data_IF_722487560187
#
_entry.id   IF_722487560187
#
_cell.length_a   1.000
_cell.length_b   1.000
_cell.length_c   1.000
_cell.angle_alpha   90.00
_cell.angle_beta   90.00
_cell.angle_gamma   90.00
#
_symmetry.space_group_name_H-M   'P 1'
#
loop_
_entity.id
_entity.type
_entity.pdbx_description
1 polymer ?
#
# COMPACT_ATOMS: atom_id res chain seq x y z
N UNK A 1 -18.41 2.72 0.15
CA UNK A 1 -18.25 2.65 1.28
C UNK A 1 -17.19 1.71 1.76
N UNK A 2 -16.15 1.79 2.48
CA UNK A 2 -14.62 0.81 2.88
C UNK A 2 -15.41 -0.14 3.65
N UNK A 3 -15.57 -1.38 3.34
CA UNK A 3 -15.84 -2.33 4.12
C UNK A 3 -14.93 -2.41 5.08
N UNK A 4 -14.83 -1.95 6.51
CA UNK A 4 -13.53 -2.61 7.52
C UNK A 4 -13.47 -3.88 7.83
N UNK A 5 -12.88 -4.88 7.85
CA UNK A 5 -12.77 -6.00 8.33
C UNK A 5 -11.24 -6.51 9.18
N UNK A 6 -12.38 -6.71 10.69
CA UNK A 6 -10.99 -6.95 11.66
C UNK A 6 -10.75 -8.65 11.84
N UNK A 7 -9.88 -8.46 12.01
CA UNK A 7 -9.18 -9.84 12.28
C UNK A 7 -8.35 -10.56 13.26
N UNK A 8 -8.98 -11.42 13.98
CA UNK A 8 -8.11 -11.81 15.54
C UNK A 8 -7.32 -13.02 15.40
N UNK A 9 -6.12 -12.38 15.60
CA UNK A 9 -5.12 -13.81 15.14
C UNK A 9 -4.90 -14.13 16.64
N UNK A 10 -4.44 -15.40 17.15
CA UNK A 10 -4.02 -16.15 18.00
C UNK A 10 -2.65 -16.66 18.03
N UNK A 11 -2.08 -15.64 18.70
CA UNK A 11 -0.66 -15.88 19.35
C UNK A 11 -0.78 -16.74 20.49
N UNK A 12 -1.23 -17.16 21.28
CA UNK A 12 -1.05 -17.64 22.97
C UNK A 12 -0.25 -18.73 22.84
N UNK A 13 0.23 -19.59 21.85
CA UNK A 13 0.98 -20.41 21.72
C UNK A 13 2.32 -20.01 20.62
N UNK A 14 2.48 -18.88 20.30
CA UNK A 14 3.46 -18.40 20.19
C UNK A 14 3.71 -16.85 20.71
N UNK A 15 3.96 -16.80 22.03
CA UNK A 15 4.40 -15.11 22.55
C UNK A 15 5.98 -14.59 22.08
N UNK A 16 6.57 -15.55 21.56
CA UNK A 16 8.18 -14.96 21.36
C UNK A 16 7.55 -13.93 19.85
N UNK A 17 6.80 -14.90 18.94
CA UNK A 17 6.59 -14.22 17.81
C UNK A 17 5.53 -13.03 18.04
N UNK A 18 4.88 -12.93 19.02
CA UNK A 18 4.09 -11.52 18.99
C UNK A 18 4.94 -10.67 19.93
N UNK A 19 6.28 -10.97 20.73
CA UNK A 19 6.84 -9.86 21.12
C UNK A 19 8.44 -9.64 20.05
N UNK A 20 8.52 -10.29 19.47
CA UNK A 20 9.18 -10.18 18.25
C UNK A 20 8.19 -8.87 17.36
N UNK A 21 7.19 -8.83 17.14
CA UNK A 21 6.31 -8.67 16.04
C UNK A 21 6.58 -6.65 16.73
N UNK A 22 6.25 -6.72 18.05
CA UNK A 22 5.73 -5.72 19.00
C UNK A 22 7.60 -5.06 18.75
N UNK A 23 8.43 -5.48 19.20
CA UNK A 23 9.79 -4.86 18.90
C UNK A 23 9.89 -4.24 17.57
N UNK A 24 10.19 -5.39 16.59
CA UNK A 24 10.31 -4.76 15.24
C UNK A 24 9.40 -3.87 14.47
N UNK A 25 7.84 -3.69 15.18
CA UNK A 25 7.19 -2.93 14.96
C UNK A 25 7.76 -1.02 15.40
N UNK A 26 8.53 -1.50 16.69
CA UNK A 26 8.45 0.10 17.23
C UNK A 26 9.33 0.11 16.74
N UNK A 27 10.88 -0.55 16.27
CA UNK A 27 12.22 0.30 15.50
C UNK A 27 12.15 0.51 14.44
N UNK A 28 11.24 0.09 13.34
CA UNK A 28 9.89 1.15 12.60
C UNK A 28 9.64 2.19 12.55
N UNK A 29 8.74 2.63 13.76
CA UNK A 29 7.88 3.47 14.38
C UNK A 29 6.57 3.31 13.97
N UNK A 30 6.38 2.57 13.63
CA UNK A 30 4.90 1.81 12.59
C UNK A 30 3.96 1.22 14.12
N UNK A 31 3.15 1.51 14.15
CA UNK A 31 2.17 0.17 15.12
C UNK A 31 1.90 -1.18 14.84
N UNK A 32 1.56 -1.89 15.65
CA UNK A 32 1.42 -3.63 15.46
C UNK A 32 1.15 -3.82 14.35
N UNK A 33 -0.37 -3.23 14.04
CA UNK A 33 -1.39 -3.30 13.31
C UNK A 33 -0.75 -3.28 12.02
N UNK A 34 0.01 -2.11 11.59
CA UNK A 34 0.33 -1.37 10.23
C UNK A 34 1.62 -2.73 9.79
N UNK A 35 2.10 -2.93 11.28
CA UNK A 35 3.26 -3.61 10.39
C UNK A 35 2.91 -5.01 10.40
N UNK A 36 1.75 -5.70 10.95
CA UNK A 36 1.22 -7.23 10.77
C UNK A 36 0.25 -6.85 9.21
N UNK A 37 -0.05 -6.20 8.69
CA UNK A 37 -0.65 -5.43 7.27
C UNK A 37 0.48 -5.67 6.37
N UNK A 38 1.36 -4.70 6.56
CA UNK A 38 2.81 -4.94 5.83
C UNK A 38 3.06 -6.32 5.60
N UNK A 39 3.74 -6.81 6.85
CA UNK A 39 3.96 -8.50 6.83
C UNK A 39 3.20 -9.29 6.23
N UNK A 40 1.63 -8.86 6.29
CA UNK A 40 0.86 -10.15 5.21
C UNK A 40 0.59 -9.44 3.85
N UNK A 41 0.88 -8.46 3.69
CA UNK A 41 1.02 -7.77 2.45
C UNK A 41 1.93 -8.33 1.38
N UNK A 42 3.42 -8.48 2.09
CA UNK A 42 4.72 -9.04 1.65
C UNK A 42 4.64 -10.27 1.74
N UNK A 43 4.20 -11.52 2.63
CA UNK A 43 4.07 -12.75 2.20
C UNK A 43 3.13 -13.39 1.62
N UNK A 44 1.99 -12.56 1.37
CA UNK A 44 1.16 -13.22 0.20
C UNK A 44 1.62 -12.13 -1.23
N UNK A 45 2.61 -11.58 -1.10
CA UNK A 45 2.86 -11.46 -2.55
C UNK A 45 1.95 -10.08 -3.17
N UNK A 46 1.01 -8.91 -2.38
CA UNK A 46 0.40 -8.30 -2.24
C UNK A 46 1.07 -6.51 -2.82
N UNK A 47 2.10 -6.55 -2.39
CA UNK A 47 2.82 -5.62 -2.56
C UNK A 47 3.08 -5.14 -4.05
N UNK A 48 2.90 -5.99 -4.98
CA UNK A 48 3.41 -5.54 -6.53
C UNK A 48 1.97 -5.06 -7.02
N UNK A 49 0.81 -4.70 -6.11
CA UNK A 49 -0.34 -3.83 -6.19
C UNK A 49 0.04 -2.52 -5.82
N UNK A 50 0.38 -2.13 -4.21
CA UNK A 50 0.09 -1.31 -3.44
C UNK A 50 2.25 -0.75 -3.56
N UNK A 51 2.92 -1.00 -4.70
CA UNK A 51 4.01 -0.15 -4.22
C UNK A 51 3.37 1.20 -4.46
N UNK A 52 4.47 2.42 -3.66
CA UNK A 52 4.29 3.62 -3.86
C UNK A 52 4.64 4.13 -5.26
N UNK A 53 5.79 2.73 -6.14
CA UNK A 53 6.04 3.18 -7.28
C UNK A 53 5.34 3.07 -8.37
N UNK A 54 4.15 1.70 -8.59
CA UNK A 54 3.07 1.76 -8.99
C UNK A 54 1.91 2.28 -8.89
N UNK A 55 1.34 3.43 -7.99
CA UNK A 55 0.76 4.44 -7.40
C UNK A 55 1.19 6.04 -8.18
N UNK A 56 2.64 5.88 -8.38
CA UNK A 56 3.50 6.66 -8.98
C UNK A 56 3.24 6.71 -10.53
N UNK A 57 3.50 5.65 -10.89
CA UNK A 57 3.41 5.09 -12.58
C UNK A 57 2.02 5.47 -12.63
N UNK A 58 1.34 4.57 -12.01
CA UNK A 58 -0.90 5.22 -12.74
C UNK A 58 -0.58 6.99 -12.76
N UNK A 59 0.03 7.55 -11.92
CA UNK A 59 -0.25 8.67 -12.00
C UNK A 59 0.05 9.30 -13.02
N UNK A 60 1.54 8.98 -13.52
CA UNK A 60 2.13 9.81 -14.20
C UNK A 60 1.33 9.20 -15.83
N UNK A 61 0.60 8.43 -16.02
CA UNK A 61 0.09 7.69 -17.15
C UNK A 61 -0.96 8.33 -17.05
N UNK A 62 -2.04 9.40 -16.59
CA UNK A 62 -2.92 9.87 -16.08
C UNK A 62 -2.85 10.93 -16.28
N UNK A 63 -1.79 11.43 -15.92
CA UNK A 63 -1.26 13.10 -16.44
C UNK A 63 -0.55 13.10 -17.87
N UNK A 64 -0.28 12.18 -18.55
CA UNK A 64 -0.08 11.99 -20.20
C UNK A 64 -1.15 12.01 -20.69
N UNK A 65 -2.26 11.15 -20.35
CA UNK A 65 -3.33 11.20 -20.85
C UNK A 65 -3.95 12.28 -21.07
N UNK A 66 -4.34 13.20 -19.88
CA UNK A 66 -4.68 14.85 -19.65
C UNK A 66 -3.91 15.57 -20.09
N UNK A 67 -2.37 15.43 -20.45
CA UNK A 67 -1.53 16.49 -21.69
C UNK A 67 -1.93 16.25 -22.78
N UNK A 68 -2.35 14.85 -23.35
CA UNK A 68 -2.63 14.33 -24.80
C UNK A 68 -3.80 15.58 -25.47
N UNK A 69 -4.74 15.28 -24.21
CA UNK A 69 -6.15 15.01 -24.26
C UNK A 69 -6.50 17.08 -24.62
N UNK A 70 -5.42 18.05 -23.89
CA UNK A 70 -4.81 19.44 -23.53
C UNK A 70 -4.48 19.70 -25.33
N UNK A 71 -3.19 19.17 -25.74
CA UNK A 71 -2.57 19.39 -26.62
C UNK A 71 -3.47 19.28 -28.03
N UNK A 72 -4.62 18.07 -27.93
CA UNK A 72 -5.64 18.05 -29.22
C UNK A 72 -6.73 18.86 -29.51
N UNK A 73 -6.76 19.53 -28.18
CA UNK A 73 -7.70 20.97 -28.38
C UNK A 73 -6.58 21.78 -28.46
N UNK A 74 -5.75 22.29 -28.30
CA UNK A 74 -5.08 23.46 -28.62
C UNK A 74 -5.10 23.39 -30.41
N UNK A 75 -4.53 21.96 -31.09
CA UNK A 75 -4.45 21.72 -32.21
C UNK A 75 -5.56 22.21 -33.20
N UNK A 76 -6.84 21.79 -32.07
CA UNK A 76 -8.10 21.99 -33.01
C UNK A 76 -8.60 23.79 -33.07
N UNK A 77 -7.76 24.19 -32.06
CA UNK A 77 -8.16 25.43 -32.04
C UNK A 77 -7.72 26.87 -32.59
N UNK A 78 -6.27 26.08 -33.37
CA UNK A 78 -5.49 26.76 -34.19
C UNK A 78 -6.14 26.13 -36.17
#
# INVERSE_FOLDING_TARGET
MSQRIQLNLRLDKHSDLYERLKTRAREQGSSLNDFAINALRQALGLDTEYSPLVETMRRIEVLEQQMQKVLKRLEIAD
#
